data_IF_306967322221
#
_entry.id   IF_306967322221
#
_cell.length_a   1.000
_cell.length_b   1.000
_cell.length_c   1.000
_cell.angle_alpha   90.00
_cell.angle_beta   90.00
_cell.angle_gamma   90.00
#
_symmetry.space_group_name_H-M   'P 1'
#
loop_
_entity.id
_entity.type
_entity.pdbx_description
1 polymer ?
#
# COMPACT_ATOMS: atom_id res chain seq x y z
N UNK A 1 -5.51 -21.65 3.81
CA UNK A 1 -6.77 -21.23 4.05
C UNK A 1 -7.70 -21.39 5.04
N UNK A 2 -7.68 -23.26 5.16
CA UNK A 2 -8.34 -23.66 6.64
C UNK A 2 -7.70 -23.20 8.17
N UNK A 3 -6.36 -22.90 8.06
CA UNK A 3 -5.70 -22.45 9.34
C UNK A 3 -5.62 -20.97 9.38
N UNK A 4 -6.61 -20.05 8.63
CA UNK A 4 -6.30 -18.89 8.59
C UNK A 4 -8.20 -18.64 9.25
N UNK A 5 -9.36 -19.63 8.13
CA UNK A 5 -10.87 -19.51 8.58
C UNK A 5 -10.39 -20.23 9.90
N UNK A 6 -9.79 -20.39 10.65
CA UNK A 6 -10.12 -21.18 12.34
C UNK A 6 -9.74 -19.97 13.13
N UNK A 7 -9.01 -19.03 12.74
CA UNK A 7 -8.07 -18.35 13.85
C UNK A 7 -10.13 -17.42 14.48
N UNK A 8 -9.35 -16.32 15.33
CA UNK A 8 -10.28 -15.35 15.68
C UNK A 8 -10.77 -14.56 14.69
N UNK A 9 -11.71 -13.93 14.56
CA UNK A 9 -12.35 -13.13 13.34
C UNK A 9 -11.37 -11.86 13.19
N UNK A 10 -11.04 -11.53 14.05
CA UNK A 10 -10.62 -9.97 13.96
C UNK A 10 -9.26 -10.43 13.03
N UNK A 11 -8.37 -11.69 13.35
CA UNK A 11 -6.93 -11.96 12.86
C UNK A 11 -7.37 -12.58 11.66
N UNK A 12 -8.32 -13.26 11.67
CA UNK A 12 -8.90 -13.59 9.58
C UNK A 12 -9.15 -12.85 8.96
N UNK A 13 -9.66 -11.76 9.46
CA UNK A 13 -10.09 -10.59 8.51
C UNK A 13 -8.54 -9.75 8.59
N UNK A 14 -8.21 -9.37 9.34
CA UNK A 14 -6.20 -8.80 9.47
C UNK A 14 -5.39 -9.97 8.19
N UNK A 15 -5.32 -11.09 7.94
CA UNK A 15 -4.91 -11.97 7.41
C UNK A 15 -5.46 -11.76 5.84
N UNK A 16 -6.67 -12.20 5.60
CA UNK A 16 -7.78 -11.44 4.49
C UNK A 16 -6.81 -10.11 3.60
N UNK A 17 -6.76 -9.28 4.54
CA UNK A 17 -6.73 -7.96 3.80
C UNK A 17 -5.17 -7.73 3.75
N UNK A 18 -3.99 -8.74 4.41
CA UNK A 18 -3.12 -8.90 3.96
C UNK A 18 -2.91 -9.39 2.73
N UNK A 19 -2.99 -10.33 2.73
CA UNK A 19 -3.24 -11.85 1.31
C UNK A 19 -3.71 -10.72 -0.23
N UNK A 20 -4.74 -10.14 0.73
CA UNK A 20 -5.65 -9.33 -0.64
C UNK A 20 -4.21 -8.17 -1.31
N UNK A 21 -3.87 -7.39 -0.36
CA UNK A 21 -2.77 -6.36 -0.90
C UNK A 21 -1.51 -6.91 -1.37
N UNK A 22 -1.19 -8.31 -0.81
CA UNK A 22 0.16 -8.82 -1.49
C UNK A 22 -0.24 -9.55 -2.72
N UNK A 23 -1.33 -9.90 -2.89
CA UNK A 23 -1.58 -10.77 -3.99
C UNK A 23 -1.94 -9.46 -4.92
N UNK A 24 -2.81 -9.01 -4.66
CA UNK A 24 -3.24 -7.09 -5.95
C UNK A 24 -2.56 -6.24 -5.98
N UNK A 25 -1.64 -5.85 -5.28
CA UNK A 25 -0.51 -4.85 -5.63
C UNK A 25 0.25 -5.12 -6.79
N UNK A 26 0.27 -3.97 -7.34
CA UNK A 26 0.93 -4.02 -8.77
C UNK A 26 2.60 -3.60 -8.82
N UNK A 27 3.02 -3.57 -7.73
CA UNK A 27 4.95 -4.13 -7.20
C UNK A 27 4.77 -4.83 -5.85
N UNK A 28 5.41 -5.76 -5.47
CA UNK A 28 5.75 -5.93 -4.21
C UNK A 28 5.95 -4.80 -2.79
N UNK A 29 5.49 -5.09 -2.18
CA UNK A 29 5.26 -3.47 -0.74
C UNK A 29 6.45 -3.71 0.02
N UNK A 30 7.09 -2.93 0.52
CA UNK A 30 7.26 -2.54 1.77
C UNK A 30 6.53 -2.73 2.89
N UNK A 31 7.00 -3.49 3.99
CA UNK A 31 6.60 -3.74 5.48
C UNK A 31 6.29 -2.23 5.96
N UNK A 32 6.35 -1.15 5.53
CA UNK A 32 6.04 -0.02 6.16
C UNK A 32 4.51 0.69 5.43
N UNK A 33 5.06 0.26 4.11
CA UNK A 33 3.95 0.08 3.03
C UNK A 33 2.72 -0.37 3.21
N UNK A 34 2.42 -1.63 3.13
CA UNK A 34 1.51 -2.37 4.00
C UNK A 34 1.01 -2.10 5.17
N UNK A 35 1.90 -1.77 6.49
CA UNK A 35 1.14 -1.31 7.42
C UNK A 35 0.54 -0.10 7.69
N UNK A 36 0.89 1.03 6.63
CA UNK A 36 0.23 2.15 6.43
C UNK A 36 -0.71 1.64 5.69
N UNK A 37 -0.73 0.89 4.36
CA UNK A 37 -2.31 0.52 4.20
C UNK A 37 -3.33 -0.20 4.70
N UNK A 38 -2.73 -1.17 5.77
CA UNK A 38 -3.52 -2.07 7.07
C UNK A 38 -4.48 -0.96 7.71
N UNK A 39 -3.95 0.05 8.09
CA UNK A 39 -4.16 1.66 8.87
C UNK A 39 -4.94 2.55 8.74
N UNK A 40 -5.16 2.41 7.01
CA UNK A 40 -6.42 3.32 6.56
C UNK A 40 -7.65 2.68 7.12
N UNK A 41 -8.04 4.07 7.79
CA UNK A 41 -10.03 3.88 7.95
C UNK A 41 -10.71 4.97 6.81
N UNK A 42 -11.40 3.89 6.02
CA UNK A 42 -12.21 4.61 5.35
C UNK A 42 -12.71 5.82 5.30
N UNK A 43 -12.45 7.09 5.15
CA UNK A 43 -13.34 8.41 4.93
C UNK A 43 -12.00 9.13 6.14
N UNK A 44 -11.51 8.45 7.00
CA UNK A 44 -10.74 8.99 7.60
C UNK A 44 -9.69 10.74 6.94
N UNK A 45 -9.62 11.33 7.55
CA UNK A 45 -8.83 12.60 6.85
C UNK A 45 -7.02 13.22 7.45
N UNK A 46 -6.77 11.78 7.96
CA UNK A 46 -5.26 11.08 8.85
C UNK A 46 -5.46 9.74 9.24
N UNK A 47 -4.00 9.33 9.01
CA UNK A 47 -3.45 8.25 9.48
C UNK A 47 -3.60 8.28 11.08
N UNK A 48 -4.23 7.44 11.57
CA UNK A 48 -4.20 6.84 13.23
C UNK A 48 -2.56 5.59 13.21
N UNK A 49 -1.81 6.29 13.75
CA UNK A 49 -0.89 5.74 14.03
C UNK A 49 -0.85 4.80 14.94
N UNK A 50 -1.82 5.03 15.85
CA UNK A 50 -2.22 3.93 17.48
C UNK A 50 -2.56 2.49 16.26
N UNK A 51 -3.23 2.63 15.12
CA UNK A 51 -3.72 1.54 13.80
C UNK A 51 -2.61 1.18 13.28
N UNK A 52 -1.63 1.68 13.50
CA UNK A 52 -0.64 0.67 12.45
C UNK A 52 0.11 -0.74 13.08
N UNK A 53 -0.30 -1.67 12.80
CA UNK A 53 -0.43 -3.26 12.59
C UNK A 53 1.02 -3.85 13.22
N UNK A 54 1.78 -4.37 14.23
CA UNK A 54 3.17 -4.84 14.22
C UNK A 54 3.49 -5.68 13.38
N UNK A 55 4.67 -5.42 12.50
CA UNK A 55 4.53 -6.52 11.50
C UNK A 55 4.74 -7.84 12.10
N UNK A 56 5.11 -8.33 13.35
CA UNK A 56 4.95 -10.06 13.34
C UNK A 56 4.00 -10.50 14.20
N UNK A 57 2.29 -9.49 14.12
CA UNK A 57 1.10 -10.06 13.81
C UNK A 57 1.06 -10.05 12.63
N UNK A 58 1.25 -9.06 11.82
CA UNK A 58 1.03 -9.35 10.27
C UNK A 58 1.16 -10.95 9.92
N UNK A 59 2.44 -10.95 10.05
CA UNK A 59 3.63 -12.48 9.82
C UNK A 59 2.32 -13.68 10.40
N UNK A 60 2.10 -13.88 11.47
CA UNK A 60 1.50 -14.60 12.39
C UNK A 60 0.14 -15.27 11.96
N UNK A 61 -0.53 -13.74 11.67
CA UNK A 61 -1.71 -14.29 11.12
C UNK A 61 -2.07 -14.90 9.93
N UNK A 62 -0.88 -14.64 9.14
CA UNK A 62 -0.62 -14.97 7.63
C UNK A 62 -0.78 -16.25 7.80
N UNK A 63 -0.38 -17.58 9.22
CA UNK A 63 -0.03 -19.03 9.12
C UNK A 63 1.04 -19.53 8.62
N UNK A 64 1.91 -18.67 8.07
CA UNK A 64 3.43 -18.97 7.54
C UNK A 64 3.15 -18.93 5.64
N UNK A 65 2.33 -18.36 5.24
CA UNK A 65 2.39 -17.75 3.97
C UNK A 65 2.95 -16.93 3.78
N UNK A 66 2.50 -16.25 4.20
CA UNK A 66 3.94 -14.62 4.34
C UNK A 66 5.80 -14.82 4.61
N UNK A 67 6.32 -14.32 4.54
CA UNK A 67 7.59 -13.51 4.96
C UNK A 67 8.03 -12.26 4.53
N UNK A 68 8.68 -11.75 5.31
CA UNK A 68 9.65 -10.05 5.10
C UNK A 68 10.89 -10.94 4.36
N UNK A 69 11.54 -9.97 3.87
CA UNK A 69 13.25 -9.92 3.41
C UNK A 69 13.52 -9.31 4.06
N UNK A 70 14.51 -9.69 4.91
CA UNK A 70 15.43 -8.44 5.87
C UNK A 70 16.12 -8.09 5.18
N UNK A 71 16.48 -7.71 3.99
CA UNK A 71 17.43 -6.85 3.60
C UNK A 71 16.73 -5.72 2.55
N UNK A 72 15.53 -6.17 1.98
CA UNK A 72 14.42 -5.10 1.32
C UNK A 72 13.38 -4.86 2.08
N UNK A 73 13.07 -5.03 3.22
CA UNK A 73 11.99 -5.06 3.50
C UNK A 73 10.88 -5.08 3.22
N UNK A 74 11.02 -5.95 1.98
CA UNK A 74 9.61 -6.46 1.28
C UNK A 74 9.00 -7.36 2.46
N UNK A 75 8.00 -7.22 1.86
CA UNK A 75 7.05 -8.49 2.39
C UNK A 75 6.29 -9.41 0.83
N UNK A 76 6.48 -10.71 1.17
CA UNK A 76 6.15 -11.21 -0.31
C UNK A 76 5.43 -12.72 0.67
N UNK A 77 4.98 -13.38 -0.04
CA UNK A 77 4.46 -14.90 -0.44
C UNK A 77 5.90 -15.91 0.11
N UNK A 78 5.87 -16.67 0.36
CA UNK A 78 6.69 -17.54 1.17
C UNK A 78 7.36 -18.01 -0.43
N UNK A 79 5.82 -19.01 -0.92
CA UNK A 79 6.06 -19.89 -1.70
C UNK A 79 5.82 -19.38 -3.19
N UNK A 80 6.19 -19.57 -4.46
CA UNK A 80 5.52 -18.85 -5.59
C UNK A 80 4.26 -20.24 -5.91
N UNK A 81 4.54 -21.24 -5.71
CA UNK A 81 2.77 -21.92 -6.01
C UNK A 81 1.66 -21.42 -5.32
N UNK A 82 2.08 -20.66 -3.80
CA UNK A 82 1.17 -19.94 -3.41
C UNK A 82 0.38 -18.35 -3.77
N UNK A 83 1.49 -18.10 -4.64
CA UNK A 83 1.46 -16.48 -5.41
C UNK A 83 0.76 -17.48 -6.42
N UNK A 84 0.56 -18.40 -7.33
CA UNK A 84 -0.27 -18.90 -8.82
C UNK A 84 -1.58 -18.80 -8.14
N UNK A 85 -1.49 -19.34 -7.13
CA UNK A 85 -3.08 -20.47 -6.83
C UNK A 85 -3.75 -19.01 -5.93
N UNK A 86 -3.36 -17.87 -5.13
CA UNK A 86 -4.23 -16.95 -4.89
C UNK A 86 -4.27 -16.01 -6.36
N UNK A 87 -3.45 -15.92 -7.04
CA UNK A 87 -3.61 -15.57 -8.87
C UNK A 87 -5.13 -15.65 -9.47
N UNK A 88 -4.84 -17.23 -9.37
CA UNK A 88 -6.28 -18.10 -10.19
C UNK A 88 -7.42 -18.13 -9.65
N UNK A 89 -7.31 -17.97 -7.86
CA UNK A 89 -8.64 -18.01 -7.21
C UNK A 89 -8.56 -17.11 -6.69
N UNK A 90 -8.28 -15.88 -6.70
CA UNK A 90 -8.93 -13.96 -6.77
C UNK A 90 -10.21 -13.82 -6.17
N UNK A 91 -11.06 -14.05 -6.94
CA UNK A 91 -12.43 -13.33 -6.84
C UNK A 91 -12.90 -14.75 -5.87
N UNK A 92 -12.41 -15.74 -5.38
CA UNK A 92 -12.66 -16.71 -4.32
C UNK A 92 -12.35 -15.68 -2.92
N UNK A 93 -11.45 -15.54 -3.17
CA UNK A 93 -10.96 -15.31 -1.80
C UNK A 93 -10.73 -13.54 -1.36
N UNK A 94 -11.09 -12.88 -2.29
CA UNK A 94 -10.98 -11.58 -2.51
C UNK A 94 -11.90 -10.68 -3.82
N UNK A 95 -12.88 -10.75 -3.37
CA UNK A 95 -14.07 -10.52 -4.24
C UNK A 95 -13.87 -9.10 -4.46
N UNK A 96 -14.13 -8.37 -3.73
CA UNK A 96 -13.58 -6.81 -3.61
C UNK A 96 -12.58 -6.07 -3.47
N UNK A 97 -11.46 -6.78 -4.03
CA UNK A 97 -9.82 -6.39 -3.62
C UNK A 97 -9.59 -5.40 -4.06
N UNK A 98 -9.88 -5.21 -5.59
CA UNK A 98 -9.46 -3.90 -6.27
C UNK A 98 -10.41 -2.48 -5.83
N UNK A 99 -11.45 -2.87 -5.36
CA UNK A 99 -12.64 -2.04 -4.96
C UNK A 99 -12.22 -1.33 -3.65
N UNK A 100 -11.54 -2.41 -2.65
CA UNK A 100 -10.81 -1.63 -1.18
C UNK A 100 -9.84 -1.60 -1.24
N UNK A 101 -9.10 -1.69 -2.14
CA UNK A 101 -7.83 -1.11 -2.15
C UNK A 101 -7.73 0.34 -2.88
N UNK A 102 -8.60 0.61 -3.82
CA UNK A 102 -9.09 1.54 -4.89
C UNK A 102 -9.59 2.48 -3.31
N UNK A 103 -10.83 2.70 -2.48
CA UNK A 103 -10.81 3.36 -1.68
C UNK A 103 -10.29 3.71 -0.61
N UNK A 104 -8.73 2.66 -0.09
CA UNK A 104 -8.04 2.73 0.94
C UNK A 104 -7.01 3.79 -0.26
N UNK A 105 -6.84 3.69 -1.19
CA UNK A 105 -5.55 4.77 -1.87
C UNK A 105 -5.59 6.24 -1.74
N UNK A 106 -7.34 6.32 -2.58
CA UNK A 106 -7.99 7.35 -2.56
C UNK A 106 -8.26 7.87 -1.41
N UNK A 107 -8.62 7.32 -0.15
CA UNK A 107 -8.59 7.89 1.16
C UNK A 107 -7.49 8.53 1.72
N UNK A 108 -6.35 7.82 1.34
CA UNK A 108 -4.97 8.15 1.81
C UNK A 108 -4.52 9.14 0.74
N UNK A 109 -5.15 9.49 -0.14
CA UNK A 109 -4.27 10.83 -1.10
C UNK A 109 -5.28 11.88 -0.41
N UNK A 110 -6.45 11.38 -0.08
CA UNK A 110 -7.22 12.61 0.54
C UNK A 110 -6.93 13.18 2.33
N UNK A 111 -5.84 12.69 2.51
CA UNK A 111 -5.52 13.10 3.93
C UNK A 111 -4.98 14.79 4.22
N UNK A 112 -5.67 14.94 5.06
CA UNK A 112 -4.62 16.57 5.41
C UNK A 112 -3.55 16.83 5.07
N UNK A 113 -2.76 16.17 5.02
CA UNK A 113 -1.15 15.60 4.46
C UNK A 113 -0.90 16.79 3.02
N UNK A 114 -1.88 16.25 2.39
CA UNK A 114 -1.77 16.35 0.61
C UNK A 114 -2.69 17.95 0.47
N UNK A 115 -3.30 17.96 1.38
CA UNK A 115 -4.22 20.00 1.12
C UNK A 115 -3.24 20.94 0.68
N UNK A 116 -2.13 21.01 1.28
CA UNK A 116 -0.98 22.17 0.36
C UNK A 116 -0.80 21.94 -1.05
N UNK A 117 -1.46 21.13 -1.68
CA UNK A 117 -0.91 20.79 -3.14
C UNK A 117 0.26 19.80 -3.70
N UNK A 118 1.15 20.44 -4.25
CA UNK A 118 2.64 20.51 -4.69
C UNK A 118 3.44 21.37 -4.02
N UNK A 119 4.67 20.40 -3.11
CA UNK A 119 5.85 20.84 -2.18
C UNK A 119 5.92 21.95 -3.38
N UNK A 120 6.86 23.12 -3.02
CA UNK A 120 7.77 23.89 -3.51
C UNK A 120 9.08 23.88 -3.73
N UNK A 121 9.80 22.45 -2.60
CA UNK A 121 11.46 22.49 -2.51
C UNK A 121 11.02 20.41 -2.64
N UNK A 122 12.37 20.37 -2.91
CA UNK A 122 12.65 18.69 -3.03
C UNK A 122 12.62 18.45 -1.21
N UNK A 123 13.34 19.26 -0.80
CA UNK A 123 12.89 18.87 0.82
C UNK A 123 11.94 18.64 1.51
N UNK A 124 10.79 19.48 1.03
CA UNK A 124 9.41 19.14 1.64
C UNK A 124 8.93 18.13 1.28
N UNK A 125 9.20 17.98 -0.39
CA UNK A 125 8.68 16.92 -0.76
C UNK A 125 9.20 15.02 -0.48
N UNK A 126 10.54 15.07 -0.03
CA UNK A 126 11.54 14.12 0.58
C UNK A 126 10.58 14.13 2.34
N UNK A 127 10.06 15.05 2.74
CA UNK A 127 10.00 14.69 4.04
C UNK A 127 8.32 13.99 3.55
N UNK A 128 7.32 14.57 2.82
CA UNK A 128 6.03 14.46 2.88
C UNK A 128 6.49 12.49 2.34
N UNK A 129 7.08 12.19 1.29
CA UNK A 129 7.71 10.87 1.22
C UNK A 129 8.27 9.84 2.60
N UNK A 130 8.84 10.59 3.16
CA UNK A 130 9.01 10.18 4.28
C UNK A 130 8.31 9.97 5.74
N UNK A 131 6.87 10.62 5.68
CA UNK A 131 6.42 10.77 6.79
C UNK A 131 4.57 9.98 6.02
N UNK A 132 4.89 9.64 4.89
CA UNK A 132 3.38 9.15 4.49
C UNK A 132 4.18 7.84 2.98
N UNK A 133 4.21 6.89 4.49
CA UNK A 133 5.02 5.66 3.67
C UNK A 133 4.03 4.91 2.18
N UNK A 134 3.14 5.04 2.25
CA UNK A 134 2.33 4.27 1.19
C UNK A 134 1.98 5.18 -0.17
N UNK A 135 2.18 6.65 0.60
CA UNK A 135 2.43 7.82 -0.69
C UNK A 135 2.97 7.06 -2.14
N UNK A 136 4.11 7.56 -2.31
CA UNK A 136 4.63 6.70 -3.65
C UNK A 136 3.65 5.57 -4.30
N UNK A 137 3.20 4.40 -3.51
CA UNK A 137 3.22 3.05 -4.24
C UNK A 137 1.71 4.04 -4.73
N UNK A 138 0.77 4.57 -3.43
CA UNK A 138 -0.52 5.00 -4.00
C UNK A 138 -0.48 5.85 -5.63
N UNK A 139 0.56 6.50 -5.17
CA UNK A 139 0.38 7.85 -6.40
C UNK A 139 0.88 7.48 -7.94
N UNK A 140 1.24 6.29 -8.20
CA UNK A 140 1.45 5.50 -9.67
C UNK A 140 0.37 4.72 -9.23
N UNK A 141 -0.26 4.15 -8.78
CA UNK A 141 -1.04 2.62 -8.92
C UNK A 141 -2.44 2.50 -9.01
N UNK A 142 -2.87 3.81 -7.57
CA UNK A 142 -4.55 3.63 -7.55
C UNK A 142 -5.20 3.78 -8.73
N UNK A 143 -4.70 4.69 -9.84
CA UNK A 143 -6.11 4.69 -11.11
C UNK A 143 -5.92 2.80 -11.81
N UNK A 144 -5.02 2.34 -11.64
CA UNK A 144 -4.80 0.88 -11.85
C UNK A 144 -5.76 -0.06 -11.72
N UNK A 145 -5.83 0.07 -9.51
CA UNK A 145 -6.96 -0.52 -9.03
C UNK A 145 -7.91 0.05 -9.60
N UNK A 146 -8.28 1.15 -9.41
CA UNK A 146 -9.27 2.12 -10.18
C UNK A 146 -10.59 1.23 -11.52
N UNK A 147 -9.02 1.36 -12.00
CA UNK A 147 -9.61 0.83 -13.72
C UNK A 147 -10.05 -1.20 -13.55
N UNK A 148 -9.91 -1.29 -12.24
CA UNK A 148 -10.00 -3.55 -12.17
C UNK A 148 -11.32 -3.54 -11.01
N UNK A 149 -11.21 -2.17 -10.30
CA UNK A 149 -12.61 -1.89 -9.33
C UNK A 149 -14.22 -2.94 -10.33
N UNK A 150 -14.50 -2.92 -8.87
CA UNK A 150 -16.19 -3.86 -9.64
C UNK A 150 -17.12 -2.43 -9.92
N UNK A 151 -16.98 -1.95 -8.96
CA UNK A 151 -17.62 -0.42 -8.35
C UNK A 151 -17.05 0.77 -8.50
N UNK A 152 -17.15 1.88 -8.99
CA UNK A 152 -16.62 3.06 -8.43
C UNK A 152 -17.03 3.44 -7.32
N UNK A 153 -16.20 3.80 -6.20
CA UNK A 153 -16.14 4.03 -4.76
C UNK A 153 -16.72 5.64 -5.15
N UNK A 154 -17.56 6.16 -3.77
CA UNK A 154 -17.58 7.66 -3.83
C UNK A 154 -16.65 8.43 -3.80
N UNK A 155 -15.62 7.53 -2.72
CA UNK A 155 -13.94 8.40 -2.39
C UNK A 155 -13.38 8.95 -3.49
N UNK A 156 -12.95 8.05 -4.42
CA UNK A 156 -12.70 8.17 -6.48
C UNK A 156 -13.10 9.86 -6.68
N UNK A 157 -14.93 9.72 -6.24
CA UNK A 157 -15.23 11.44 -6.96
C UNK A 157 -14.64 12.57 -6.29
N UNK A 158 -14.69 12.41 -4.79
CA UNK A 158 -14.07 13.61 -3.79
C UNK A 158 -12.76 13.36 -4.15
N UNK A 159 -12.29 12.65 -4.43
CA UNK A 159 -10.65 13.15 -4.70
C UNK A 159 -10.02 13.80 -5.97
N UNK A 160 -10.69 13.35 -7.01
CA UNK A 160 -10.92 13.73 -8.71
C UNK A 160 -11.59 15.43 -8.36
N UNK A 161 -12.24 15.83 -7.57
CA UNK A 161 -13.02 16.98 -7.22
C UNK A 161 -11.99 17.77 -6.41
N UNK A 162 -10.66 17.33 -6.22
CA UNK A 162 -10.03 18.00 -5.24
C UNK A 162 -8.66 18.41 -6.01
N UNK A 163 -8.57 19.69 -6.48
CA UNK A 163 -7.17 20.19 -7.67
C UNK A 163 -5.71 19.71 -6.61
N UNK A 164 -5.61 20.15 -5.63
CA UNK A 164 -4.65 20.31 -4.49
C UNK A 164 -4.32 19.10 -4.37
N UNK A 165 -5.35 17.73 -4.38
CA UNK A 165 -4.71 16.52 -4.00
C UNK A 165 -4.60 15.71 -4.89
N UNK A 166 -4.78 15.62 -6.34
CA UNK A 166 -4.59 15.59 -7.31
C UNK A 166 -3.18 15.96 -7.73
N UNK A 167 -2.84 17.29 -7.50
CA UNK A 167 -1.39 18.10 -7.31
C UNK A 167 -0.17 17.45 -6.81
N UNK A 168 -0.52 17.04 -5.62
CA UNK A 168 -0.27 16.65 -4.86
C UNK A 168 0.35 15.11 -5.17
N UNK A 169 -0.80 14.32 -5.33
CA UNK A 169 -0.15 12.75 -6.33
C UNK A 169 0.09 12.80 -7.78
N UNK A 170 -0.02 14.01 -7.83
CA UNK A 170 0.93 14.26 -9.42
C UNK A 170 2.35 14.60 -9.45
N UNK A 171 2.37 15.06 -8.27
CA UNK A 171 4.05 15.35 -8.41
C UNK A 171 4.67 13.97 -7.66
N UNK A 172 3.87 13.04 -6.72
CA UNK A 172 4.65 11.88 -7.11
C UNK A 172 4.98 11.06 -8.17
N UNK A 173 4.01 11.26 -9.05
CA UNK A 173 3.47 10.16 -10.08
C UNK A 173 5.00 10.55 -10.93
N UNK A 174 5.45 11.84 -11.15
CA UNK A 174 6.09 12.61 -12.33
C UNK A 174 7.66 12.24 -11.16
N UNK A 175 7.64 12.15 -10.02
CA UNK A 175 9.02 12.22 -9.69
C UNK A 175 9.59 11.47 -9.70
N UNK A 176 10.89 11.81 -10.67
CA UNK A 176 12.12 10.57 -10.77
C UNK A 176 12.76 10.48 -10.08
N UNK A 177 12.84 9.29 -9.46
CA UNK A 177 13.69 8.47 -8.60
C UNK A 177 14.76 8.70 -8.91
N UNK A 178 15.36 9.64 -8.23
CA UNK A 178 16.93 9.55 -8.16
C UNK A 178 17.41 8.40 -7.61
N UNK A 179 17.93 7.14 -7.99
CA UNK A 179 18.87 6.22 -7.39
C UNK A 179 19.89 7.08 -7.33
N UNK A 180 19.78 7.34 -5.62
CA UNK A 180 20.88 7.39 -4.79
C UNK A 180 21.92 5.98 -4.64
N UNK A 181 22.16 5.60 -5.70
CA UNK A 181 23.48 4.67 -5.96
C UNK A 181 24.41 5.33 -5.42
N UNK A 182 25.17 5.02 -4.42
CA UNK A 182 26.03 4.87 -3.26
C UNK A 182 27.46 3.87 -4.18
N UNK A 183 27.62 4.20 -5.23
CA UNK A 183 29.00 3.45 -5.75
C UNK A 183 30.24 4.09 -4.86
N UNK A 184 30.28 3.04 -3.70
CA UNK A 184 31.31 2.84 -3.13
C UNK A 184 32.35 2.18 -3.91
N UNK A 185 32.87 2.55 -5.67
CA UNK A 185 33.76 1.74 -5.64
C UNK A 185 34.42 3.33 -6.83
N UNK A 186 35.14 4.36 -6.09
CA UNK A 186 36.51 4.51 -6.90
C UNK A 186 37.31 5.77 -5.91
N UNK A 187 37.61 5.02 -5.01
CA UNK A 187 39.58 5.61 -4.14
C UNK A 187 39.88 4.20 -4.14
N UNK A 188 40.82 3.56 -5.58
CA UNK A 188 41.97 3.37 -5.12
C UNK A 188 42.74 3.60 -6.99
N UNK A 189 42.84 4.54 -6.44
CA UNK A 189 44.50 4.61 -7.58
C UNK A 189 45.07 5.75 -7.35
#
# INVERSE_FOLDING_TARGET
MERIGGQVKDQEELAKQVLSWITCAKRPLTTSELQHALAVEVGESALDEENLPQIEDIVSVCAGLVAVDKESNIIRLVHYTTKEYFERTQNHWFPNAETDITAICVTYLSFHAFESGFCQTDAEFEERLRLNQLYDYIAHNWGNHAREALTLCQQVIGFLESELKIEAASQALLAIKRYSGHSKYSQEL
#
